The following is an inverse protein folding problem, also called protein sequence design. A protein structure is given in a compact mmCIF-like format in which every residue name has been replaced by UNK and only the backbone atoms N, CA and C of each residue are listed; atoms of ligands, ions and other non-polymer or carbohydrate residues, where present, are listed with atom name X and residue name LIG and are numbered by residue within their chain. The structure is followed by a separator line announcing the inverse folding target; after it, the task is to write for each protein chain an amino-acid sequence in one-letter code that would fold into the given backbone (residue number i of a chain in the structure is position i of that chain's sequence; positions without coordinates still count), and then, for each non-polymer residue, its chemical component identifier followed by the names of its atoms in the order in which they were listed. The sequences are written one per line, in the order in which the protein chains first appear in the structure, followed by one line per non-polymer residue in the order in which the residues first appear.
data_IF_347061391669
#
_entry.id   IF_347061391669
#
_cell.length_a   1.000
_cell.length_b   1.000
_cell.length_c   1.000
_cell.angle_alpha   90.00
_cell.angle_beta   90.00
_cell.angle_gamma   90.00
#
_symmetry.space_group_name_H-M   'P 1'
#
loop_
_entity.id
_entity.type
_entity.pdbx_description
1 polymer ?
#
# COMPACT_ATOMS: atom_id res chain seq x y z
N UNK A 1 -4.64 7.62 20.41
CA UNK A 1 -4.09 8.99 20.02
C UNK A 1 -4.05 8.11 18.04
N UNK A 2 -5.30 8.55 17.32
CA UNK A 2 -5.09 8.23 16.08
C UNK A 2 -4.15 8.37 14.87
N UNK A 3 -3.35 8.25 14.56
CA UNK A 3 -2.57 8.24 13.34
C UNK A 3 -3.30 9.13 12.39
N UNK A 4 -2.97 10.11 11.47
CA UNK A 4 -3.89 10.57 10.53
C UNK A 4 -3.63 9.88 9.35
N UNK A 5 -5.07 9.86 8.69
CA UNK A 5 -5.46 8.45 7.60
C UNK A 5 -4.54 8.97 6.37
N UNK A 6 -4.13 8.09 5.79
CA UNK A 6 -4.09 7.85 4.41
C UNK A 6 -5.17 7.96 3.06
N UNK A 7 -5.55 8.99 2.54
CA UNK A 7 -6.83 9.16 1.89
C UNK A 7 -6.32 9.54 0.31
N UNK A 8 -5.97 7.85 -0.55
CA UNK A 8 -6.12 7.96 -2.01
C UNK A 8 -4.65 8.76 -1.75
N UNK A 9 -3.63 8.79 -1.38
CA UNK A 9 -2.40 9.28 -1.79
C UNK A 9 -1.15 8.10 -1.71
N UNK A 10 -0.46 8.58 -2.47
CA UNK A 10 0.68 7.36 -2.43
C UNK A 10 1.75 7.23 -1.47
N UNK A 11 2.28 6.05 -1.07
CA UNK A 11 2.85 5.74 0.02
C UNK A 11 4.52 5.75 -0.44
N UNK A 12 4.69 6.27 -1.01
CA UNK A 12 6.33 6.87 -1.20
C UNK A 12 7.49 6.23 -0.53
N UNK A 13 8.49 4.92 -1.26
CA UNK A 13 9.89 4.93 -0.60
C UNK A 13 9.31 3.17 0.09
N UNK A 14 7.72 2.91 -0.31
CA UNK A 14 7.80 1.49 0.66
C UNK A 14 9.21 0.43 0.49
N UNK A 15 9.65 0.29 1.76
CA UNK A 15 10.84 -1.02 1.66
C UNK A 15 10.16 -2.27 1.77
N UNK A 16 10.55 -2.83 0.33
CA UNK A 16 10.40 -4.10 0.66
C UNK A 16 11.70 -4.95 0.28
N UNK A 17 11.46 -6.31 0.77
CA UNK A 17 11.93 -7.47 0.43
C UNK A 17 11.35 -8.68 -0.63
N UNK A 18 10.67 -8.03 -1.71
CA UNK A 18 10.00 -8.89 -2.69
C UNK A 18 10.40 -8.95 -3.68
N UNK A 19 11.58 -8.03 -3.66
CA UNK A 19 12.41 -8.19 -5.16
C UNK A 19 13.98 -6.96 -4.83
N UNK A 20 14.81 -6.94 -6.04
CA UNK A 20 15.83 -6.22 -5.02
C UNK A 20 16.01 -4.87 -5.10
N UNK A 21 14.80 -4.40 -5.96
CA UNK A 21 14.39 -2.85 -5.73
C UNK A 21 14.06 -2.38 -4.18
N UNK A 22 14.87 -1.49 -4.12
CA UNK A 22 14.54 -1.56 -2.12
C UNK A 22 12.74 -0.55 -1.66
N UNK A 23 12.60 0.04 -2.75
CA UNK A 23 11.89 0.75 -2.57
C UNK A 23 10.47 0.81 -3.42
N UNK A 24 9.20 0.90 -3.12
CA UNK A 24 8.15 1.04 -4.54
C UNK A 24 7.03 2.36 -3.49
N UNK A 25 6.18 2.69 -4.73
CA UNK A 25 5.28 2.94 -4.50
C UNK A 25 4.32 3.21 -5.01
N UNK A 26 3.30 3.35 -4.30
CA UNK A 26 1.55 2.93 -4.19
C UNK A 26 0.80 3.28 -4.05
N UNK A 27 -0.61 3.34 -4.58
CA UNK A 27 -1.72 4.58 -3.74
C UNK A 27 -2.04 3.33 -2.36
N UNK A 28 -2.87 4.57 -1.22
CA UNK A 28 -2.66 3.77 -0.30
C UNK A 28 -4.04 4.29 0.13
N UNK A 29 -5.09 4.15 0.73
CA UNK A 29 -6.57 4.89 1.14
C UNK A 29 -7.08 4.06 2.23
N UNK A 30 -5.97 4.27 3.91
CA UNK A 30 -6.73 3.55 5.10
C UNK A 30 -6.63 4.54 6.24
N UNK A 31 -7.28 4.11 7.23
CA UNK A 31 -7.39 5.29 8.16
C UNK A 31 -6.61 4.00 9.73
N UNK A 32 -7.20 2.93 9.67
CA UNK A 32 -6.77 1.73 10.07
C UNK A 32 -5.75 0.78 9.43
N UNK A 33 -4.73 0.64 10.68
CA UNK A 33 -3.80 -0.47 10.32
C UNK A 33 -3.30 -1.83 10.81
N UNK A 34 -2.74 -2.62 10.67
CA UNK A 34 -2.31 -3.17 12.16
C UNK A 34 -1.36 -2.77 12.19
N UNK A 35 -0.87 -2.95 14.11
CA UNK A 35 -0.45 -2.29 14.95
C UNK A 35 0.35 -3.39 15.70
N UNK A 36 0.19 -4.64 15.83
CA UNK A 36 1.13 -5.64 16.34
C UNK A 36 1.32 -7.07 14.93
N UNK A 37 2.67 -6.91 15.16
CA UNK A 37 3.02 -8.03 13.73
C UNK A 37 2.46 -9.22 14.38
N UNK A 38 1.17 -10.19 13.88
CA UNK A 38 1.07 -11.45 13.85
C UNK A 38 2.60 -12.43 14.16
N UNK A 39 1.89 -13.14 14.76
CA UNK A 39 3.71 -14.10 15.67
C UNK A 39 4.18 -14.67 14.05
N UNK A 40 2.88 -15.22 12.92
CA UNK A 40 3.65 -16.30 11.99
C UNK A 40 3.70 -15.35 10.78
N UNK A 41 3.41 -13.92 10.45
CA UNK A 41 3.98 -12.93 9.85
C UNK A 41 5.12 -12.60 9.58
N UNK A 42 5.44 -12.49 8.52
CA UNK A 42 6.69 -11.69 8.07
C UNK A 42 6.72 -10.24 7.19
N UNK A 43 7.30 -9.38 7.90
CA UNK A 43 7.15 -8.15 7.27
C UNK A 43 7.72 -8.07 5.81
N UNK A 44 7.23 -7.80 4.25
CA UNK A 44 7.45 -7.73 3.31
C UNK A 44 7.30 -6.20 2.85
N UNK A 45 6.43 -5.59 3.38
CA UNK A 45 6.53 -4.39 2.96
C UNK A 45 6.26 -3.14 4.00
N UNK A 46 7.28 -2.07 3.80
CA UNK A 46 6.99 -0.96 5.73
C UNK A 46 7.40 0.21 4.85
N UNK A 47 6.59 1.36 5.76
CA UNK A 47 6.73 2.60 6.03
C UNK A 47 7.13 3.53 7.02
N UNK A 48 7.43 4.24 7.29
CA UNK A 48 7.27 5.18 8.53
C UNK A 48 5.40 5.60 8.99
N UNK A 49 5.28 5.57 7.91
CA UNK A 49 3.52 5.66 8.51
C UNK A 49 2.59 4.44 8.90
N UNK A 50 3.17 3.11 7.91
CA UNK A 50 2.96 1.88 7.95
C UNK A 50 4.04 0.71 8.18
N UNK A 51 4.05 0.82 9.45
CA UNK A 51 4.80 -0.40 9.87
C UNK A 51 4.83 -1.98 9.05
N UNK A 52 3.99 -2.29 9.04
CA UNK A 52 3.02 -3.44 8.63
C UNK A 52 2.29 -3.05 7.61
N UNK A 53 2.94 -2.79 6.09
CA UNK A 53 2.30 -2.02 4.74
C UNK A 53 1.83 -3.73 4.05
N UNK A 54 3.15 -4.66 4.44
CA UNK A 54 2.69 -5.80 3.42
C UNK A 54 3.00 -6.82 4.19
N UNK A 55 2.07 -7.89 4.47
CA UNK A 55 2.53 -9.22 5.31
C UNK A 55 2.83 -10.29 4.64
N UNK A 56 3.47 -11.21 4.91
CA UNK A 56 3.59 -12.83 4.46
C UNK A 56 3.28 -13.77 5.52
N UNK A 57 2.44 -14.49 5.40
CA UNK A 57 2.03 -15.50 6.05
C UNK A 57 2.39 -16.93 5.62
N UNK A 58 3.02 -17.06 4.87
CA UNK A 58 3.30 -18.36 4.09
C UNK A 58 2.26 -18.92 3.06
N UNK A 59 1.11 -19.11 3.40
CA UNK A 59 0.17 -19.09 2.24
C UNK A 59 -0.89 -18.16 1.99
N UNK A 60 -0.92 -16.75 2.51
CA UNK A 60 -1.25 -15.99 2.32
C UNK A 60 -0.05 -15.07 2.39
N UNK A 61 -0.85 -13.52 1.80
CA UNK A 61 -0.40 -12.25 1.48
C UNK A 61 -0.94 -11.09 2.01
N UNK A 62 -1.10 -9.92 2.32
CA UNK A 62 -1.82 -9.04 2.76
C UNK A 62 -1.12 -8.08 2.52
N UNK A 63 -2.20 -6.85 2.02
CA UNK A 63 -1.17 -5.27 1.74
C UNK A 63 -2.46 -4.41 2.53
N UNK A 64 -1.75 -3.31 2.84
CA UNK A 64 -2.65 -2.18 3.78
C UNK A 64 -2.65 -1.19 2.16
N UNK A 65 -1.82 -1.04 1.47
CA UNK A 65 -2.07 -0.10 0.22
C UNK A 65 -2.65 -1.31 -1.19
N UNK A 66 -2.97 -0.05 -2.34
CA UNK A 66 -3.86 -0.83 -3.14
C UNK A 66 -3.29 -0.67 -4.67
N UNK A 67 -2.18 -1.80 -4.83
CA UNK A 67 -1.71 -2.54 -6.45
C UNK A 67 -2.84 -2.16 -7.17
N UNK A 68 -3.85 -2.72 -7.08
CA UNK A 68 -5.70 -3.13 -7.79
C UNK A 68 -5.95 -0.99 -8.27
N UNK A 69 -5.26 0.31 -7.90
CA UNK A 69 -6.20 1.44 -8.12
C UNK A 69 -5.70 1.08 -9.41
N UNK A 70 -6.54 1.87 -9.92
CA UNK A 70 -6.36 2.63 -11.61
C UNK A 70 -6.22 4.17 -11.11
N UNK A 71 -5.48 4.99 -11.89
CA UNK A 71 -5.19 6.51 -11.26
C UNK A 71 -6.72 7.30 -11.42
N UNK A 72 -7.17 6.97 -12.20
CA UNK A 72 -8.36 7.27 -12.30
C UNK A 72 -9.50 7.09 -10.93
N UNK A 73 -9.43 5.87 -10.27
CA UNK A 73 -10.15 5.56 -9.24
C UNK A 73 -9.76 6.32 -8.00
N UNK A 74 -8.42 6.09 -7.91
CA UNK A 74 -7.73 7.14 -6.86
C UNK A 74 -7.92 8.25 -6.59
N UNK A 75 -7.90 9.04 -8.23
CA UNK A 75 -8.49 10.54 -8.01
C UNK A 75 -9.62 10.70 -7.37
N UNK A 76 -10.23 9.87 -8.11
CA UNK A 76 -12.25 9.79 -7.58
C UNK A 76 -12.50 10.20 -6.00
N UNK A 77 -11.26 8.97 -5.86
CA UNK A 77 -11.86 8.63 -3.97
C UNK A 77 -10.93 9.81 -3.06
N UNK A 78 -10.22 10.25 -3.45
CA UNK A 78 -9.29 12.02 -2.97
C UNK A 78 -10.58 12.62 -3.17
N UNK A 79 -11.16 12.94 -4.24
CA UNK A 79 -12.17 13.78 -4.18
C UNK A 79 -13.18 13.51 -3.30
N UNK A 80 -14.13 12.14 -2.89
CA UNK A 80 -14.92 12.25 -2.23
C UNK A 80 -14.71 12.17 -1.17
N UNK A 81 -13.80 12.40 -0.38
CA UNK A 81 -13.02 12.18 0.90
C UNK A 81 -12.48 13.94 0.85
N UNK A 82 -13.12 14.95 0.07
CA UNK A 82 -12.64 16.35 0.37
C UNK A 82 -13.68 17.21 1.63
N UNK A 83 -14.67 16.65 1.83
CA UNK A 83 -15.33 17.35 3.08
C UNK A 83 -15.19 16.77 4.31
N UNK A 84 -14.77 15.26 4.53
CA UNK A 84 -13.62 14.44 5.67
C UNK A 84 -12.82 15.13 6.59
N UNK A 85 -11.71 15.51 5.07
CA UNK A 85 -10.56 15.28 5.12
C UNK A 85 -9.70 16.85 4.38
N UNK A 86 -10.43 18.22 4.34
CA UNK A 86 -9.96 18.68 3.72
C UNK A 86 -8.27 19.26 3.62
N UNK A 87 -8.02 19.15 4.35
CA UNK A 87 -6.50 19.43 4.82
C UNK A 87 -5.40 18.56 4.44
N UNK A 88 -5.80 17.70 3.84
CA UNK A 88 -5.16 16.18 3.61
C UNK A 88 -5.58 15.95 1.78
N UNK A 89 -6.30 17.01 0.88
CA UNK A 89 -6.33 16.67 -0.19
C UNK A 89 -5.23 17.32 -1.08
N UNK A 90 -4.79 18.07 -0.79
CA UNK A 90 -4.08 18.80 -1.77
C UNK A 90 -2.65 18.28 -1.50
N UNK A 91 -2.03 17.40 -0.74
CA UNK A 91 -0.88 16.69 -0.75
C UNK A 91 -1.44 15.20 -1.14
N UNK A 92 -2.48 14.53 -0.56
CA UNK A 92 -3.22 13.27 -1.77
C UNK A 92 -2.94 13.64 -2.92
N UNK A 93 -3.53 14.61 -3.83
CA UNK A 93 -3.56 14.93 -5.22
C UNK A 93 -2.03 15.64 -5.45
N UNK A 94 -1.24 15.63 -4.97
CA UNK A 94 0.12 16.21 -5.02
C UNK A 94 0.85 14.44 -5.52
N UNK A 95 0.71 13.92 -4.30
CA UNK A 95 1.47 12.91 -4.04
C UNK A 95 1.03 11.52 -5.57
N UNK A 96 -0.39 11.84 -5.87
CA UNK A 96 -1.09 10.65 -6.39
C UNK A 96 -0.60 11.29 -8.02
N UNK A 97 -0.27 12.40 -8.26
CA UNK A 97 0.25 12.99 -9.37
C UNK A 97 1.90 12.15 -10.53
N UNK A 98 2.13 11.63 -9.40
CA UNK A 98 3.72 11.17 -9.76
C UNK A 98 3.54 9.54 -9.99
N UNK A 99 4.28 9.09 -11.05
CA UNK A 99 4.25 7.36 -11.16
C UNK A 99 4.06 6.60 -9.84
N UNK A 100 3.58 5.64 -10.00
CA UNK A 100 3.41 4.26 -9.30
C UNK A 100 3.99 3.55 -9.69
N UNK A 101 4.22 2.27 -8.54
CA UNK A 101 4.48 0.86 -9.18
C UNK A 101 3.70 -0.36 -8.83
N UNK A 102 2.85 0.07 -9.24
CA UNK A 102 1.21 -1.35 -8.66
C UNK A 102 1.58 -2.20 -10.16
N UNK A 103 2.03 -2.02 -11.24
CA UNK A 103 2.64 -3.28 -11.93
C UNK A 103 3.30 -4.09 -11.53
N UNK A 104 4.62 -3.61 -10.94
CA UNK A 104 5.67 -4.16 -9.84
C UNK A 104 4.90 -5.30 -9.09
N UNK A 105 3.79 -4.26 -8.10
CA UNK A 105 3.25 -4.75 -7.09
C UNK A 105 2.59 -6.52 -7.65
N UNK A 106 1.98 -6.05 -8.84
CA UNK A 106 1.02 -7.10 -9.42
C UNK A 106 2.03 -8.48 -9.74
N UNK A 107 3.28 -8.03 -10.12
CA UNK A 107 4.10 -9.14 -10.63
C UNK A 107 4.97 -10.00 -9.32
N UNK A 108 4.17 -9.46 -8.40
CA UNK A 108 4.94 -10.17 -6.96
C UNK A 108 3.22 -10.82 -6.46
N UNK A 109 2.22 -10.29 -6.67
CA UNK A 109 1.10 -11.50 -6.31
C UNK A 109 0.88 -12.61 -7.52
N UNK A 110 1.44 -12.43 -8.63
CA UNK A 110 1.58 -12.84 -9.96
C UNK A 110 2.50 -14.38 -9.37
N UNK A 111 3.20 -13.81 -8.99
CA UNK A 111 4.75 -15.15 -8.49
C UNK A 111 4.30 -15.90 -7.26
N UNK A 112 3.47 -15.20 -5.98
CA UNK A 112 2.92 -15.66 -4.90
C UNK A 112 1.88 -16.49 -5.15
N UNK A 113 0.97 -16.16 -6.50
CA UNK A 113 -0.03 -17.51 -7.00
C UNK A 113 0.49 -18.43 -7.09
N UNK A 114 1.34 -18.47 -8.27
CA UNK A 114 2.27 -19.83 -8.87
C UNK A 114 3.27 -20.51 -7.83
N UNK A 115 3.83 -19.87 -6.66
CA UNK A 115 4.88 -20.73 -5.84
C UNK A 115 3.56 -21.64 -5.19
N UNK A 116 2.44 -21.64 -5.01
CA UNK A 116 1.32 -21.99 -3.88
C UNK A 116 1.13 -23.06 -5.02
N UNK A 117 0.74 -22.93 -6.37
CA UNK A 117 0.24 -23.50 -7.06
C UNK A 117 1.14 -25.10 -7.51
N UNK A 118 2.43 -24.66 -6.97
CA UNK A 118 3.23 -25.57 -7.05
C UNK A 118 3.80 -26.92 -6.08
N UNK A 119 2.98 -26.81 -4.64
CA UNK A 119 3.11 -27.62 -3.66
C UNK A 119 2.43 -28.46 -3.30
#
# INVERSE_FOLDING_TARGET
MGRSPVIGGRLAGLRTSSDDAATVAVPASHQDQVVTLPSDARVIASSAFTPYAGLDYGDAISFQFHPEFSRAFAAALIKAKRERYPDLVASAVQSHSQPDDCDRVGCWIDRFLESDAAA
#
